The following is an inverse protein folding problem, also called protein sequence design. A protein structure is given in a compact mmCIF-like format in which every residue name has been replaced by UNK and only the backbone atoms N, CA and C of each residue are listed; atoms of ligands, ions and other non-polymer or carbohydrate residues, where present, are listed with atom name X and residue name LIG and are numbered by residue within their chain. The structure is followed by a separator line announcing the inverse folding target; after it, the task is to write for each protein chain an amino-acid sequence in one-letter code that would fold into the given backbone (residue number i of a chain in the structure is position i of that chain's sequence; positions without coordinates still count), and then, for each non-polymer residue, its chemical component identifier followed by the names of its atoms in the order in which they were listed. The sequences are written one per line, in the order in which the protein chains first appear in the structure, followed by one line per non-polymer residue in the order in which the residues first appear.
data_IF_646190182381
#
_entry.id   IF_646190182381
#
_cell.length_a   1.000
_cell.length_b   1.000
_cell.length_c   1.000
_cell.angle_alpha   90.00
_cell.angle_beta   90.00
_cell.angle_gamma   90.00
#
_symmetry.space_group_name_H-M   'P 1'
#
loop_
_entity.id
_entity.type
_entity.pdbx_description
1 polymer ?
#
# COMPACT_ATOMS: atom_id res chain seq x y z
N UNK A 1 5.29 -0.83 -1.52
CA UNK A 1 4.81 -1.31 -2.45
C UNK A 1 6.29 -2.78 -2.77
N UNK A 2 5.94 -3.51 -3.19
CA UNK A 2 6.72 -4.77 -3.64
C UNK A 2 7.32 -3.67 -5.49
N UNK A 3 8.55 -3.73 -5.80
CA UNK A 3 9.17 -3.00 -6.98
C UNK A 3 9.09 -4.57 -7.76
N UNK A 4 8.23 -4.63 -8.76
CA UNK A 4 8.07 -5.79 -9.08
C UNK A 4 7.29 -4.92 -10.75
N UNK A 5 6.69 -4.43 -10.69
CA UNK A 5 6.03 -3.36 -11.53
C UNK A 5 4.66 -4.19 -11.65
N UNK A 6 4.25 -4.22 -11.14
CA UNK A 6 2.49 -4.80 -10.13
C UNK A 6 1.93 -4.94 -9.13
N UNK A 7 0.89 -3.45 -9.30
CA UNK A 7 0.46 -3.00 -8.13
C UNK A 7 -1.05 -4.13 -7.87
N UNK A 8 -0.31 -4.18 -6.66
CA UNK A 8 -1.73 -5.58 -6.19
C UNK A 8 -2.04 -5.64 -4.31
N UNK A 9 -3.76 -5.93 -4.66
CA UNK A 9 -3.72 -5.67 -3.12
C UNK A 9 -4.15 -7.32 -1.93
N UNK A 10 -4.20 -8.09 -3.14
CA UNK A 10 -4.33 -9.73 -2.86
C UNK A 10 -3.79 -10.52 -3.64
N UNK A 11 -3.28 -11.70 -3.29
CA UNK A 11 -2.15 -12.98 -4.11
C UNK A 11 -0.90 -12.81 -3.43
N UNK A 12 0.49 -13.75 -3.89
CA UNK A 12 1.68 -13.59 -3.61
C UNK A 12 2.08 -12.33 -4.25
N UNK A 13 3.33 -11.73 -2.97
CA UNK A 13 3.95 -10.14 -3.39
C UNK A 13 2.81 -9.14 -3.73
N UNK A 14 1.94 -9.00 -2.84
CA UNK A 14 1.16 -8.13 -2.67
C UNK A 14 0.92 -6.64 -2.33
N UNK A 15 1.29 -5.20 -2.55
CA UNK A 15 1.61 -4.24 -1.78
C UNK A 15 1.23 -4.25 -0.58
N UNK A 16 0.28 -4.63 -0.16
CA UNK A 16 -0.76 -4.78 1.07
C UNK A 16 0.26 -5.36 2.06
N UNK A 17 0.57 -6.49 2.21
CA UNK A 17 1.54 -7.39 3.31
C UNK A 17 2.48 -6.18 3.29
N UNK A 18 3.52 -6.05 2.45
CA UNK A 18 4.25 -5.11 2.45
C UNK A 18 4.55 -3.90 3.04
N UNK A 19 3.38 -3.15 3.18
CA UNK A 19 2.88 -2.03 3.84
C UNK A 19 2.61 -2.20 5.21
N UNK A 20 1.57 -3.53 5.12
CA UNK A 20 1.25 -4.10 6.51
C UNK A 20 2.65 -4.54 7.52
N UNK A 21 3.69 -5.06 6.57
CA UNK A 21 5.10 -4.98 7.50
C UNK A 21 5.51 -4.09 8.13
N UNK A 22 5.73 -2.75 7.02
CA UNK A 22 6.16 -2.07 7.34
C UNK A 22 5.60 -1.25 8.76
N UNK A 23 4.41 -1.38 9.03
CA UNK A 23 4.08 -0.74 10.25
C UNK A 23 3.82 -1.57 11.27
N UNK A 24 4.46 -2.90 11.30
CA UNK A 24 4.65 -4.02 12.18
C UNK A 24 3.73 -5.28 11.70
N UNK A 25 3.30 -5.57 10.68
CA UNK A 25 3.30 -6.93 10.63
C UNK A 25 1.52 -7.11 10.71
N UNK A 26 1.06 -7.32 11.59
CA UNK A 26 -0.64 -7.66 11.88
C UNK A 26 -1.41 -6.38 12.53
N UNK A 27 -1.03 -5.45 13.00
CA UNK A 27 -2.35 -4.08 13.42
C UNK A 27 -2.19 -3.38 12.68
N UNK A 28 -3.46 -3.12 11.80
CA UNK A 28 -3.18 -2.71 10.73
C UNK A 28 -3.76 -0.87 11.40
N UNK A 29 -3.57 -0.60 12.54
CA UNK A 29 -3.60 0.95 13.52
C UNK A 29 -2.00 1.28 13.52
N UNK A 30 -1.14 0.60 13.33
CA UNK A 30 -0.08 1.64 13.51
C UNK A 30 0.14 2.06 12.23
N UNK A 31 0.93 3.06 12.84
CA UNK A 31 1.52 4.22 11.92
C UNK A 31 3.17 4.36 11.86
N UNK A 32 3.99 4.70 11.06
CA UNK A 32 4.91 4.57 10.78
C UNK A 32 5.74 5.89 10.29
N UNK A 33 7.05 6.58 10.59
CA UNK A 33 7.07 8.10 10.13
C UNK A 33 8.01 7.55 8.68
N UNK A 34 8.21 8.53 8.40
CA UNK A 34 9.26 8.29 6.99
C UNK A 34 8.65 8.07 5.29
N UNK A 35 9.37 8.98 4.55
CA UNK A 35 8.85 8.72 3.56
C UNK A 35 9.74 7.13 2.91
N UNK A 36 8.76 6.24 3.08
CA UNK A 36 9.04 4.72 2.03
C UNK A 36 8.07 4.29 1.08
N UNK A 37 8.60 3.31 0.19
CA UNK A 37 7.76 3.11 -1.20
C UNK A 37 6.65 2.85 -0.70
N UNK A 38 5.84 2.50 0.60
CA UNK A 38 4.52 2.02 1.06
C UNK A 38 4.07 3.66 1.48
N UNK A 39 4.72 4.50 0.93
CA UNK A 39 4.02 5.86 1.72
C UNK A 39 3.44 6.42 0.25
N UNK A 40 2.72 5.77 -0.24
CA UNK A 40 1.94 6.16 -1.74
C UNK A 40 0.82 7.43 -1.71
N UNK A 41 0.81 7.97 -0.57
CA UNK A 41 0.67 9.24 -0.07
C UNK A 41 1.38 10.36 -0.14
N UNK A 42 2.57 10.19 -0.17
CA UNK A 42 3.89 10.90 0.08
C UNK A 42 3.66 12.03 1.29
N UNK A 43 3.09 11.41 2.12
CA UNK A 43 2.93 12.83 3.56
C UNK A 43 4.12 12.44 4.41
N UNK A 44 4.85 11.48 4.04
CA UNK A 44 5.82 11.02 5.15
C UNK A 44 5.30 10.01 6.31
N UNK A 45 3.93 9.13 6.32
CA UNK A 45 3.46 8.36 7.61
C UNK A 45 2.84 7.35 6.66
N UNK A 46 3.35 6.07 6.66
CA UNK A 46 3.24 5.04 6.24
C UNK A 46 1.84 4.55 7.41
N UNK A 47 0.21 4.66 6.70
CA UNK A 47 -0.38 3.83 7.98
C UNK A 47 -1.13 3.11 7.07
N UNK A 48 -1.97 1.76 7.57
CA UNK A 48 -3.05 0.83 6.70
C UNK A 48 -4.87 1.40 6.86
N UNK A 49 -5.18 2.00 8.12
CA UNK A 49 -6.43 2.54 8.57
C UNK A 49 -6.24 4.11 8.89
N UNK A 50 -7.19 4.83 8.97
CA UNK A 50 -7.79 6.28 9.36
C UNK A 50 -7.90 7.04 8.37
N UNK A 51 -8.12 8.09 8.02
CA UNK A 51 -7.84 9.56 7.36
C UNK A 51 -6.40 9.37 6.34
N UNK A 52 -6.38 9.76 5.19
CA UNK A 52 -5.28 9.63 4.55
C UNK A 52 -4.57 8.04 4.55
N UNK A 53 -5.44 7.59 4.66
CA UNK A 53 -4.16 5.96 4.78
C UNK A 53 -3.21 5.81 3.19
N UNK A 54 -2.56 4.82 2.92
CA UNK A 54 -1.49 4.34 1.96
C UNK A 54 -2.87 3.24 1.42
N UNK A 55 -3.64 2.32 2.14
CA UNK A 55 -4.94 1.20 1.81
C UNK A 55 -5.77 2.16 0.79
N UNK A 56 -5.54 2.94 0.88
CA UNK A 56 -7.08 3.61 0.16
C UNK A 56 -6.52 4.11 -1.21
N UNK A 57 -5.36 5.05 -1.10
CA UNK A 57 -4.60 4.92 -2.10
C UNK A 57 -4.11 3.56 -3.17
N UNK A 58 -3.70 2.45 -2.85
CA UNK A 58 -3.29 1.69 -3.51
C UNK A 58 -4.88 0.39 -4.14
N UNK A 59 -5.72 0.40 -3.31
CA UNK A 59 -7.06 0.46 -3.99
C UNK A 59 -7.53 1.48 -5.20
N UNK A 60 -7.41 2.35 -5.13
CA UNK A 60 -7.80 3.22 -5.66
C UNK A 60 -6.59 3.05 -7.30
N UNK A 61 -5.32 2.81 -6.78
CA UNK A 61 -4.42 2.49 -8.30
C UNK A 61 -5.17 0.87 -9.13
N UNK A 62 -5.18 -0.18 -8.12
CA UNK A 62 -5.90 -1.32 -8.63
C UNK A 62 -7.19 -0.79 -9.65
N UNK A 63 -7.72 0.12 -9.29
CA UNK A 63 -8.78 0.39 -9.95
C UNK A 63 -10.29 0.39 -9.04
N UNK A 64 -10.12 0.41 -7.60
CA UNK A 64 -11.37 0.73 -6.75
C UNK A 64 -11.36 -0.13 -5.65
N UNK A 65 -12.41 -0.34 -4.96
CA UNK A 65 -12.42 -1.30 -3.86
C UNK A 65 -12.43 -2.42 -3.99
N UNK A 66 -12.58 -2.74 -5.11
CA UNK A 66 -12.46 -4.58 -5.49
C UNK A 66 -10.84 -5.14 -5.55
N UNK A 67 -10.38 -5.86 -4.66
CA UNK A 67 -8.93 -6.18 -4.12
C UNK A 67 -8.88 -7.40 -5.05
N UNK A 68 -9.48 -7.47 -6.36
CA UNK A 68 -9.13 -8.35 -7.67
C UNK A 68 -8.50 -7.67 -8.71
N UNK A 69 -8.09 -6.82 -8.91
CA UNK A 69 -7.43 -6.69 -10.04
C UNK A 69 -5.76 -5.92 -9.83
N UNK A 70 -5.00 -6.43 -10.85
CA UNK A 70 -3.65 -6.05 -10.87
C UNK A 70 -3.61 -5.29 -12.24
N UNK A 71 -2.67 -4.42 -12.03
CA UNK A 71 -2.34 -3.32 -12.70
C UNK A 71 -0.69 -2.90 -12.84
N UNK A 72 -0.21 -2.83 -13.92
CA UNK A 72 0.95 -1.96 -13.83
C UNK A 72 1.60 -1.21 -13.16
N UNK A 73 2.24 -0.58 -12.77
CA UNK A 73 2.32 -0.10 -11.59
C UNK A 73 3.16 1.57 -12.60
N UNK A 74 2.73 2.63 -12.05
CA UNK A 74 3.56 3.81 -12.76
C UNK A 74 4.80 4.11 -11.75
N UNK A 75 5.93 3.08 -12.36
CA UNK A 75 7.38 3.48 -11.75
C UNK A 75 7.70 5.03 -12.52
N UNK A 76 8.54 6.32 -11.98
CA UNK A 76 9.09 7.29 -12.64
C UNK A 76 10.42 6.55 -13.65
#
# INVERSE_FOLDING_TARGET
AVFDNELRYTGAANDRDAMLQRIGGVVPTATIGGYWVEDVTLDGLVRYTGAGNDRDRLLMGIGGAVPTAVRVEQLP
#
